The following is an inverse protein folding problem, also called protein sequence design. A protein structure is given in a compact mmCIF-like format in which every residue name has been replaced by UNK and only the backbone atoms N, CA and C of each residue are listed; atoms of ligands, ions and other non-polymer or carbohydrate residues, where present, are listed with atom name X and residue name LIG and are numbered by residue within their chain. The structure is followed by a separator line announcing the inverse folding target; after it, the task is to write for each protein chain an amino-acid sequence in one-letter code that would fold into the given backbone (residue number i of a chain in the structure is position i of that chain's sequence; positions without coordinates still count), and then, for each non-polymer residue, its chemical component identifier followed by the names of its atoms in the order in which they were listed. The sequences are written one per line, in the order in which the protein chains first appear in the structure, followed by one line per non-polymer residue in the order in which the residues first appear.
data_IF_753369485456
#
_entry.id   IF_753369485456
#
_cell.length_a   1.000
_cell.length_b   1.000
_cell.length_c   1.000
_cell.angle_alpha   90.00
_cell.angle_beta   90.00
_cell.angle_gamma   90.00
#
_symmetry.space_group_name_H-M   'P 1'
#
loop_
_entity.id
_entity.type
_entity.pdbx_description
1 polymer ?
#
# COMPACT_ATOMS: atom_id res chain seq x y z
N UNK A 1 -6.60 18.58 -20.21
CA UNK A 1 -7.10 17.31 -21.00
C UNK A 1 -7.77 16.67 -20.09
N UNK A 2 -9.12 16.50 -21.29
CA UNK A 2 -10.12 16.14 -20.77
C UNK A 2 -9.80 14.32 -21.04
N UNK A 3 -10.30 13.86 -20.18
CA UNK A 3 -10.47 11.96 -20.39
C UNK A 3 -10.98 11.82 -21.77
N UNK A 4 -10.99 10.87 -22.33
CA UNK A 4 -11.56 10.15 -23.15
C UNK A 4 -12.46 9.52 -22.77
N UNK A 5 -14.04 9.65 -22.67
CA UNK A 5 -15.04 8.90 -22.33
C UNK A 5 -14.61 7.71 -23.34
N UNK A 6 -14.51 6.55 -21.94
CA UNK A 6 -14.53 5.12 -23.26
C UNK A 6 -16.11 5.00 -23.20
N UNK A 7 -16.11 4.77 -24.12
CA UNK A 7 -17.90 5.05 -24.32
C UNK A 7 -17.65 2.99 -24.89
N UNK A 8 -17.93 2.19 -23.90
CA UNK A 8 -18.63 0.87 -24.05
C UNK A 8 -19.96 0.35 -24.70
N UNK A 9 -19.96 -0.06 -26.42
CA UNK A 9 -20.53 -0.86 -26.83
C UNK A 9 -21.52 -1.67 -26.40
N UNK A 10 -22.60 -1.36 -26.45
CA UNK A 10 -24.13 -2.47 -25.56
C UNK A 10 -24.69 -2.87 -26.35
N UNK A 11 -24.63 -4.04 -26.75
CA UNK A 11 -26.20 -4.89 -27.62
C UNK A 11 -27.19 -5.40 -26.90
N UNK A 12 -28.36 -6.02 -27.61
CA UNK A 12 -29.48 -6.24 -27.51
C UNK A 12 -29.80 -7.57 -28.36
N UNK A 13 -30.32 -8.46 -27.80
CA UNK A 13 -31.23 -9.17 -28.73
C UNK A 13 -32.10 -8.80 -29.91
N UNK A 14 -32.12 -8.88 -31.15
CA UNK A 14 -32.96 -8.68 -32.06
C UNK A 14 -34.21 -9.43 -32.05
N UNK A 15 -35.32 -9.02 -32.22
CA UNK A 15 -36.51 -9.83 -32.39
C UNK A 15 -36.48 -9.94 -34.31
N UNK A 16 -37.18 -11.29 -34.46
CA UNK A 16 -36.68 -11.90 -35.92
C UNK A 16 -37.88 -11.05 -36.89
N UNK A 17 -38.57 -9.39 -36.52
CA UNK A 17 -38.98 -9.20 -37.09
C UNK A 17 -38.89 -7.71 -37.99
N UNK A 18 -37.56 -7.82 -37.97
CA UNK A 18 -36.78 -6.42 -38.93
C UNK A 18 -35.89 -6.89 -39.50
N UNK A 19 -35.74 -7.47 -40.54
CA UNK A 19 -34.70 -7.83 -41.74
C UNK A 19 -34.97 -6.66 -42.58
N UNK A 20 -33.75 -5.92 -42.98
CA UNK A 20 -33.81 -5.30 -44.46
C UNK A 20 -32.31 -5.61 -44.79
N UNK A 21 -32.16 -5.99 -46.07
CA UNK A 21 -31.02 -6.25 -46.56
C UNK A 21 -29.70 -5.53 -46.93
N UNK A 22 -29.17 -5.77 -46.11
CA UNK A 22 -27.81 -5.21 -45.99
C UNK A 22 -26.48 -5.57 -44.69
N UNK A 23 -26.50 -6.74 -44.48
CA UNK A 23 -25.47 -7.00 -43.62
C UNK A 23 -25.38 -8.55 -43.53
N UNK A 24 -24.00 -8.66 -44.75
CA UNK A 24 -23.64 -10.23 -44.88
C UNK A 24 -22.11 -9.82 -43.99
N UNK A 25 -22.52 -10.61 -43.14
CA UNK A 25 -21.63 -11.47 -41.95
C UNK A 25 -21.26 -11.32 -40.34
N UNK A 26 -21.54 -13.03 -40.50
CA UNK A 26 -21.68 -13.01 -39.08
C UNK A 26 -23.62 -13.57 -38.64
N UNK A 27 -23.81 -14.77 -39.30
CA UNK A 27 -24.33 -15.77 -38.83
C UNK A 27 -23.97 -15.94 -37.28
N UNK A 28 -24.23 -15.61 -36.19
CA UNK A 28 -24.65 -16.64 -34.57
C UNK A 28 -25.24 -15.93 -33.67
N UNK A 29 -25.03 -14.94 -33.61
CA UNK A 29 -26.12 -14.00 -32.54
C UNK A 29 -26.71 -12.59 -33.09
N UNK A 30 -28.27 -12.66 -33.08
CA UNK A 30 -28.91 -11.56 -33.74
C UNK A 30 -28.32 -10.18 -32.95
N UNK A 31 -27.26 -9.36 -32.84
CA UNK A 31 -27.35 -8.28 -31.67
C UNK A 31 -26.99 -6.83 -32.16
N UNK A 32 -28.43 -6.20 -31.67
CA UNK A 32 -28.33 -4.82 -32.50
C UNK A 32 -27.58 -3.97 -31.35
N UNK A 33 -27.27 -2.73 -31.64
CA UNK A 33 -26.68 -1.80 -30.95
C UNK A 33 -27.41 -1.10 -30.26
N UNK A 34 -27.41 -0.76 -29.21
CA UNK A 34 -28.43 0.14 -28.29
C UNK A 34 -27.71 1.49 -28.39
N UNK A 35 -28.35 2.23 -28.72
CA UNK A 35 -28.68 3.93 -28.83
C UNK A 35 -28.77 4.59 -27.46
N UNK A 36 -28.41 5.46 -27.24
CA UNK A 36 -28.09 6.48 -25.60
C UNK A 36 -29.82 6.81 -25.31
N UNK A 37 -30.44 6.91 -26.33
CA UNK A 37 -31.81 7.50 -26.75
C UNK A 37 -32.71 6.30 -26.32
N UNK A 38 -32.61 4.89 -26.83
CA UNK A 38 -33.39 3.69 -26.49
C UNK A 38 -34.19 3.30 -25.35
N UNK A 39 -35.22 3.24 -24.68
CA UNK A 39 -36.03 2.82 -23.44
C UNK A 39 -36.15 1.04 -23.63
N UNK A 40 -35.58 1.29 -22.31
CA UNK A 40 -35.30 -0.10 -21.87
C UNK A 40 -36.69 -0.76 -21.51
N UNK A 41 -37.19 -1.94 -21.52
CA UNK A 41 -38.53 -2.65 -21.14
C UNK A 41 -38.15 -3.76 -19.99
N UNK A 42 -38.57 -4.28 -19.02
CA UNK A 42 -38.12 -5.37 -18.21
C UNK A 42 -38.52 -6.78 -19.34
N UNK A 43 -37.27 -7.32 -18.73
CA UNK A 43 -37.20 -8.51 -19.61
C UNK A 43 -36.03 -8.51 -20.61
N UNK A 44 -35.63 -7.73 -21.20
CA UNK A 44 -34.83 -7.54 -21.91
C UNK A 44 -33.56 -7.83 -21.66
N UNK A 45 -32.61 -8.57 -22.59
CA UNK A 45 -31.49 -9.39 -22.29
C UNK A 45 -30.42 -8.56 -23.11
N UNK A 46 -29.77 -8.08 -22.43
CA UNK A 46 -28.67 -7.15 -22.83
C UNK A 46 -27.22 -7.63 -22.81
N UNK A 47 -26.74 -7.47 -23.90
CA UNK A 47 -25.32 -8.32 -24.03
C UNK A 47 -23.95 -7.16 -24.02
N UNK A 48 -23.03 -7.54 -22.60
CA UNK A 48 -21.80 -6.39 -22.44
C UNK A 48 -20.89 -7.14 -22.90
N UNK A 49 -19.84 -6.53 -23.16
CA UNK A 49 -18.33 -6.81 -23.40
C UNK A 49 -17.84 -7.35 -22.02
N UNK A 50 -17.29 -8.65 -21.95
CA UNK A 50 -16.49 -8.73 -21.03
C UNK A 50 -15.96 -8.13 -20.20
N UNK A 51 -14.91 -7.31 -21.39
CA UNK A 51 -14.09 -6.00 -20.31
C UNK A 51 -14.77 -4.82 -19.81
N UNK A 52 -15.95 -5.04 -19.77
CA UNK A 52 -17.37 -3.71 -19.29
C UNK A 52 -17.60 -4.33 -17.96
N UNK A 53 -17.57 -6.18 -17.67
CA UNK A 53 -18.09 -6.79 -16.63
C UNK A 53 -16.76 -7.04 -15.59
N UNK A 54 -15.31 -6.96 -16.27
CA UNK A 54 -13.68 -6.90 -15.55
C UNK A 54 -13.81 -5.59 -15.17
N UNK A 55 -14.13 -4.43 -15.97
CA UNK A 55 -14.29 -3.19 -15.02
C UNK A 55 -15.31 -2.52 -14.25
N UNK A 56 -16.34 -3.63 -13.72
CA UNK A 56 -16.83 -3.55 -12.71
C UNK A 56 -16.11 -4.10 -11.32
N UNK A 57 -15.43 -4.87 -11.61
CA UNK A 57 -14.28 -5.64 -10.57
C UNK A 57 -13.67 -4.60 -10.44
N UNK A 58 -13.17 -3.76 -11.30
CA UNK A 58 -11.72 -2.73 -11.03
C UNK A 58 -12.16 -1.56 -10.32
N UNK A 59 -13.44 -1.20 -10.34
CA UNK A 59 -14.21 -0.10 -9.83
C UNK A 59 -14.04 -0.11 -7.84
N UNK A 60 -13.88 -1.45 -7.62
CA UNK A 60 -13.67 -1.66 -6.00
C UNK A 60 -12.32 -1.08 -5.52
N UNK A 61 -11.11 -0.57 -6.78
CA UNK A 61 -9.92 -0.28 -6.20
C UNK A 61 -9.71 1.39 -6.32
N UNK A 62 -11.04 1.93 -7.25
CA UNK A 62 -10.74 3.45 -7.12
C UNK A 62 -11.74 4.50 -5.86
N UNK A 63 -10.48 5.02 -5.10
CA UNK A 63 -11.37 5.67 -4.18
C UNK A 63 -12.72 6.40 -4.55
N UNK A 64 -13.52 6.26 -4.09
CA UNK A 64 -14.87 7.01 -4.09
C UNK A 64 -14.94 8.38 -3.64
N UNK A 65 -14.81 9.32 -5.03
CA UNK A 65 -14.77 10.30 -4.33
C UNK A 65 -15.53 10.57 -3.99
N UNK A 66 -15.73 10.54 -2.12
CA UNK A 66 -17.24 11.07 -1.60
C UNK A 66 -16.59 12.59 -1.19
N UNK A 67 -17.65 13.56 -1.70
CA UNK A 67 -17.63 14.76 -1.53
C UNK A 67 -18.09 15.31 0.02
N UNK A 68 -18.44 13.84 0.56
CA UNK A 68 -19.28 14.57 1.99
C UNK A 68 -18.55 13.95 3.02
N UNK A 69 -19.16 15.01 4.18
CA UNK A 69 -17.71 14.77 5.54
C UNK A 69 -18.12 13.00 6.37
N UNK A 70 -19.29 12.51 5.80
CA UNK A 70 -20.18 11.05 6.59
C UNK A 70 -19.46 10.24 5.40
N UNK A 71 -18.85 8.87 5.11
CA UNK A 71 -19.01 7.79 5.04
C UNK A 71 -20.40 7.51 4.40
N UNK A 72 -20.23 6.76 3.08
CA UNK A 72 -21.98 5.95 2.94
C UNK A 72 -21.89 4.73 3.36
N UNK A 73 -22.34 3.82 3.19
CA UNK A 73 -22.75 2.63 4.11
C UNK A 73 -21.60 1.84 3.22
N UNK A 74 -21.56 1.95 2.14
CA UNK A 74 -20.17 1.44 1.55
C UNK A 74 -18.94 0.78 2.06
N UNK A 75 -18.56 2.37 2.05
CA UNK A 75 -17.55 2.99 2.14
C UNK A 75 -16.75 2.40 4.10
N UNK A 76 -17.85 2.82 5.02
CA UNK A 76 -17.84 2.06 6.31
C UNK A 76 -17.92 0.33 6.32
N UNK A 77 -18.40 -0.47 5.62
CA UNK A 77 -18.27 -1.84 5.40
C UNK A 77 -16.53 -2.09 4.62
N UNK A 78 -16.54 -1.44 4.09
CA UNK A 78 -14.87 -1.09 3.52
C UNK A 78 -14.03 -1.24 4.36
N UNK A 79 -14.11 -0.27 5.16
CA UNK A 79 -13.41 0.21 6.12
C UNK A 79 -13.42 -0.90 7.23
N UNK A 80 -14.69 -1.31 7.97
CA UNK A 80 -14.66 -2.63 8.63
C UNK A 80 -14.09 -3.95 8.16
N UNK A 81 -13.80 -4.34 7.08
CA UNK A 81 -13.35 -5.40 6.39
C UNK A 81 -11.85 -5.01 6.57
N UNK A 82 -11.37 -3.77 6.42
CA UNK A 82 -9.94 -3.67 6.67
C UNK A 82 -9.29 -3.76 8.44
N UNK A 83 -10.23 -3.72 9.57
CA UNK A 83 -10.35 -3.83 10.52
C UNK A 83 -9.58 -5.77 10.73
N UNK A 84 -8.21 -5.55 11.24
CA UNK A 84 -7.30 -7.07 11.53
C UNK A 84 -7.89 -6.76 13.19
N UNK A 85 -7.69 -6.01 13.55
CA UNK A 85 -7.87 -5.86 15.34
C UNK A 85 -8.68 -5.19 16.39
N UNK A 86 -9.16 -5.23 17.04
CA UNK A 86 -10.12 -4.39 17.67
C UNK A 86 -9.95 -4.70 19.01
N UNK A 87 -9.75 -3.80 19.77
CA UNK A 87 -9.79 -3.64 21.10
C UNK A 87 -10.31 -2.78 22.15
N UNK A 88 -10.79 -2.16 23.55
CA UNK A 88 -11.24 -1.41 24.28
C UNK A 88 -9.95 -0.02 23.90
N UNK A 89 -8.40 -0.01 23.55
CA UNK A 89 -7.95 1.09 23.61
C UNK A 89 -7.28 0.59 21.95
N UNK A 90 -7.17 0.09 21.21
CA UNK A 90 -6.43 0.24 19.83
C UNK A 90 -7.45 -0.12 19.00
N UNK A 91 -6.95 0.68 17.22
CA UNK A 91 -7.60 -0.39 16.61
C UNK A 91 -6.39 -0.37 15.31
N UNK A 92 -6.32 -1.69 14.61
CA UNK A 92 -5.25 -1.91 13.93
C UNK A 92 -5.97 -2.03 12.22
N UNK A 93 -5.86 -1.72 11.38
CA UNK A 93 -6.09 -1.31 9.96
C UNK A 93 -5.01 -1.82 9.16
N UNK A 94 -5.22 -2.89 8.45
CA UNK A 94 -4.72 -3.30 6.73
C UNK A 94 -4.82 -2.56 5.90
N UNK A 95 -4.34 -0.69 5.75
CA UNK A 95 -4.18 -0.11 5.08
C UNK A 95 -3.72 -0.06 3.86
N UNK A 96 -4.82 -0.08 2.37
CA UNK A 96 -4.01 -0.24 1.34
C UNK A 96 -3.50 0.70 0.71
N UNK A 97 -3.00 0.42 -0.77
CA UNK A 97 -2.25 1.20 -0.88
C UNK A 97 -3.23 2.31 -1.72
N UNK A 98 -2.27 3.50 -2.31
CA UNK A 98 -2.79 4.96 -3.17
C UNK A 98 -4.06 5.40 -2.23
N UNK A 99 -3.75 4.96 -0.63
CA UNK A 99 -5.58 5.78 0.04
C UNK A 99 -4.47 6.79 0.92
N UNK A 100 -5.02 7.93 1.28
CA UNK A 100 -4.29 9.43 1.96
C UNK A 100 -4.11 8.84 3.17
N UNK A 101 -3.34 9.77 3.71
CA UNK A 101 -3.48 9.23 5.64
C UNK A 101 -4.49 10.18 6.28
N UNK A 102 -3.35 11.54 5.98
CA UNK A 102 -4.11 13.15 6.40
C UNK A 102 -4.39 13.78 4.69
N UNK A 103 -5.81 14.14 5.11
CA UNK A 103 -6.07 15.14 3.82
C UNK A 103 -5.26 16.00 4.25
N UNK A 104 -4.95 17.14 2.95
CA UNK A 104 -4.11 18.58 3.07
C UNK A 104 -4.88 19.09 1.60
N UNK A 105 -6.10 19.96 2.39
CA UNK A 105 -7.55 20.39 1.32
C UNK A 105 -8.05 19.38 -0.05
N UNK A 106 -9.44 19.74 -0.21
CA UNK A 106 -10.46 18.83 0.03
C UNK A 106 -10.57 17.29 -0.05
N UNK A 107 -9.72 16.70 -0.14
CA UNK A 107 -9.66 15.21 0.47
C UNK A 107 -10.09 14.75 1.29
N UNK A 108 -11.92 14.89 1.28
CA UNK A 108 -12.40 14.05 2.04
C UNK A 108 -12.42 13.47 2.48
N UNK A 109 -11.83 11.85 1.53
CA UNK A 109 -11.12 10.54 1.72
C UNK A 109 -10.08 10.45 2.49
N UNK A 110 -9.51 10.71 3.05
CA UNK A 110 -8.22 10.50 3.90
C UNK A 110 -8.42 9.35 4.91
N UNK A 111 -7.63 8.91 5.13
CA UNK A 111 -7.83 7.65 5.88
C UNK A 111 -8.12 8.10 7.71
N UNK A 112 -7.79 8.95 7.88
CA UNK A 112 -8.21 9.37 9.15
C UNK A 112 -9.88 10.18 9.73
N UNK A 113 -9.87 10.67 8.24
CA UNK A 113 -11.17 11.21 8.59
C UNK A 113 -12.40 10.14 8.48
N UNK A 114 -11.94 8.94 7.09
CA UNK A 114 -12.58 7.92 7.10
C UNK A 114 -12.73 7.22 8.30
N UNK A 115 -11.83 6.56 8.89
CA UNK A 115 -11.85 5.95 9.76
C UNK A 115 -12.55 6.49 11.41
N UNK A 116 -12.13 7.77 11.62
CA UNK A 116 -13.12 8.62 12.90
C UNK A 116 -14.59 8.52 12.30
N UNK A 117 -14.71 8.86 11.13
CA UNK A 117 -16.21 8.88 10.85
C UNK A 117 -16.93 7.33 11.00
N UNK A 118 -16.55 6.46 10.73
CA UNK A 118 -17.08 4.99 10.27
C UNK A 118 -16.57 3.93 11.81
N UNK A 119 -15.53 4.15 12.42
CA UNK A 119 -15.12 3.33 13.13
C UNK A 119 -15.28 3.42 14.51
N UNK A 120 -15.98 4.73 14.75
CA UNK A 120 -16.41 5.13 16.35
C UNK A 120 -16.61 4.22 17.37
N UNK A 121 -17.48 2.69 17.10
CA UNK A 121 -17.66 1.68 17.48
C UNK A 121 -18.50 2.26 18.94
N UNK A 122 -19.25 3.17 18.96
CA UNK A 122 -19.83 3.96 19.84
C UNK A 122 -19.03 4.35 21.28
N UNK A 123 -17.73 4.75 20.85
CA UNK A 123 -17.13 6.31 21.60
C UNK A 123 -18.00 7.38 20.65
N UNK A 124 -17.53 8.51 21.54
CA UNK A 124 -18.03 10.03 21.58
C UNK A 124 -16.84 10.46 20.68
N UNK A 125 -15.91 10.26 20.63
CA UNK A 125 -14.34 10.50 19.14
C UNK A 125 -14.23 9.17 18.93
N UNK A 126 -13.81 9.93 17.74
CA UNK A 126 -13.21 8.55 16.09
C UNK A 126 -11.81 7.75 16.57
N UNK A 127 -11.16 7.13 16.30
CA UNK A 127 -9.66 6.77 16.64
C UNK A 127 -9.20 7.69 16.06
N UNK A 128 -7.88 8.07 16.47
CA UNK A 128 -7.00 8.65 16.17
C UNK A 128 -5.45 8.29 16.02
N UNK A 129 -4.74 8.80 14.72
CA UNK A 129 -3.97 8.10 14.22
C UNK A 129 -2.77 8.34 14.75
N UNK A 130 -2.12 7.16 15.27
CA UNK A 130 -0.52 7.07 16.10
C UNK A 130 0.67 7.25 15.28
N UNK A 131 0.53 7.00 14.38
CA UNK A 131 1.47 6.44 13.10
C UNK A 131 1.42 7.29 11.82
N UNK A 132 2.26 6.89 10.96
CA UNK A 132 1.63 7.42 9.66
C UNK A 132 2.25 6.62 8.50
N UNK A 133 1.49 6.57 7.23
CA UNK A 133 1.77 5.74 6.20
C UNK A 133 1.95 6.51 5.22
N UNK A 134 2.60 6.35 3.94
CA UNK A 134 2.73 6.88 2.61
C UNK A 134 1.28 6.59 2.17
N UNK A 135 0.58 7.27 1.56
CA UNK A 135 -0.02 7.61 0.28
C UNK A 135 -0.06 6.00 -0.40
N UNK A 136 1.22 5.80 -1.23
CA UNK A 136 0.90 4.67 -1.26
C UNK A 136 1.87 3.31 -1.27
N UNK A 137 1.91 3.85 0.10
CA UNK A 137 2.69 2.50 1.02
C UNK A 137 1.14 1.66 1.26
N UNK A 138 1.18 0.53 1.97
CA UNK A 138 0.36 -0.45 2.10
C UNK A 138 0.24 -1.11 3.77
N UNK A 139 -0.40 -1.81 4.00
CA UNK A 139 -0.02 -2.71 5.42
C UNK A 139 -0.36 -1.86 6.65
N UNK A 140 0.23 -2.54 8.21
CA UNK A 140 -0.44 -2.43 8.99
C UNK A 140 -0.23 -0.67 9.40
N UNK A 141 -1.91 -0.38 9.97
CA UNK A 141 -1.43 1.28 10.36
C UNK A 141 -2.42 1.24 11.95
N UNK A 142 -1.66 1.59 13.10
CA UNK A 142 -2.37 1.39 14.16
C UNK A 142 -3.43 3.05 14.09
N UNK A 143 -4.00 2.99 15.48
CA UNK A 143 -5.19 3.87 15.47
C UNK A 143 -5.43 3.76 17.12
N UNK A 144 -5.57 4.77 18.26
CA UNK A 144 -5.92 5.02 19.70
C UNK A 144 -7.16 4.99 18.97
N UNK A 145 -7.78 4.45 19.97
CA UNK A 145 -9.39 4.77 20.20
C UNK A 145 -10.19 5.25 21.19
N UNK A 146 -9.10 5.99 22.05
CA UNK A 146 -9.59 6.60 22.91
C UNK A 146 -8.06 7.84 23.27
N UNK A 147 -8.50 8.77 24.05
CA UNK A 147 -7.60 10.33 23.97
C UNK A 147 -6.25 9.46 24.67
N UNK A 148 -6.49 8.97 25.60
CA UNK A 148 -5.32 8.62 26.37
C UNK A 148 -4.75 7.04 25.76
N UNK A 149 -5.32 6.11 25.05
CA UNK A 149 -4.77 5.15 24.12
C UNK A 149 -3.83 6.09 23.27
N UNK A 150 -4.65 6.88 22.50
CA UNK A 150 -3.80 7.37 21.50
C UNK A 150 -2.19 8.47 22.25
N UNK A 151 -2.55 8.80 23.38
CA UNK A 151 -1.58 9.95 23.72
C UNK A 151 -0.07 8.99 24.17
N UNK A 152 -0.68 8.01 24.79
CA UNK A 152 0.80 6.97 25.30
C UNK A 152 1.19 6.33 24.08
N UNK A 153 0.68 5.55 23.04
CA UNK A 153 1.03 5.02 21.73
C UNK A 153 1.80 6.38 21.09
N UNK A 154 1.28 7.53 20.96
CA UNK A 154 2.16 8.36 20.15
C UNK A 154 3.51 8.68 20.67
N UNK A 155 3.58 8.90 22.03
CA UNK A 155 4.56 8.77 22.26
C UNK A 155 5.92 7.30 21.95
N UNK A 156 5.31 6.71 22.55
CA UNK A 156 5.75 5.24 22.05
C UNK A 156 6.74 5.15 20.81
N UNK A 157 5.91 5.60 20.08
CA UNK A 157 6.16 5.94 18.41
C UNK A 157 6.76 7.28 18.09
N UNK A 158 7.05 8.25 18.89
CA UNK A 158 7.77 9.16 18.96
C UNK A 158 9.59 9.10 19.07
N UNK A 159 9.54 8.62 20.49
CA UNK A 159 10.34 8.36 21.13
C UNK A 159 11.30 7.54 20.68
N UNK A 160 13.07 7.73 19.98
CA UNK A 160 13.66 7.00 19.84
C UNK A 160 13.87 5.92 20.93
N UNK A 161 14.35 6.16 21.76
CA UNK A 161 14.60 5.37 23.11
C UNK A 161 13.64 4.33 23.20
N UNK A 162 12.59 4.60 23.01
CA UNK A 162 11.38 3.56 23.16
C UNK A 162 10.73 2.94 21.80
N UNK A 163 12.06 3.05 20.67
CA UNK A 163 11.66 2.27 19.19
C UNK A 163 11.49 0.65 19.14
N UNK A 164 12.45 0.36 20.47
CA UNK A 164 12.64 -1.30 20.52
C UNK A 164 11.39 -2.05 20.77
N UNK A 165 10.50 -0.90 21.93
CA UNK A 165 9.18 -1.57 22.20
C UNK A 165 8.20 -1.75 21.74
N UNK A 166 8.10 -0.80 20.35
CA UNK A 166 7.07 -1.00 19.27
C UNK A 166 7.51 -1.08 18.16
N UNK A 167 7.85 -2.17 17.81
CA UNK A 167 8.67 -2.52 16.54
C UNK A 167 7.60 -2.61 15.15
N UNK A 168 7.89 -2.09 13.99
CA UNK A 168 7.48 -2.23 12.75
C UNK A 168 7.95 -3.02 11.59
N UNK A 169 7.77 -3.75 11.16
CA UNK A 169 8.80 -4.29 10.07
C UNK A 169 8.13 -4.55 9.11
N UNK A 170 8.61 -4.00 7.91
CA UNK A 170 8.30 -3.57 6.41
C UNK A 170 9.08 -4.44 5.50
N UNK A 171 8.03 -5.10 4.62
CA UNK A 171 8.83 -6.22 3.59
C UNK A 171 8.53 -4.92 2.09
N UNK A 172 9.77 -4.84 1.14
CA UNK A 172 9.84 -4.00 -0.29
C UNK A 172 10.63 -4.93 -1.02
N UNK A 173 10.25 -5.03 -1.91
CA UNK A 173 10.70 -5.23 -3.55
C UNK A 173 11.76 -4.15 -3.75
N UNK A 174 12.85 -4.56 -3.82
CA UNK A 174 14.26 -3.79 -4.33
C UNK A 174 14.66 -3.98 -5.64
N UNK A 175 14.95 -2.75 -6.72
CA UNK A 175 15.54 -3.02 -8.01
C UNK A 175 17.10 -2.91 -7.85
N UNK A 176 17.34 -4.56 -8.32
CA UNK A 176 19.00 -4.70 -7.84
C UNK A 176 18.92 -5.71 -6.48
N UNK A 177 19.88 -5.53 -5.46
CA UNK A 177 20.44 -6.42 -4.74
C UNK A 177 21.53 -4.91 -3.65
N UNK A 178 21.19 -4.97 -2.37
CA UNK A 178 22.34 -4.65 -1.34
C UNK A 178 22.99 -5.00 -1.65
N UNK A 179 24.74 -4.50 -1.04
CA UNK A 179 25.41 -4.93 -1.26
C UNK A 179 25.68 -5.95 -0.26
N UNK A 180 25.53 -5.65 1.10
CA UNK A 180 25.73 -6.38 2.20
C UNK A 180 24.06 -6.90 2.29
N UNK A 181 24.12 -8.16 2.87
CA UNK A 181 23.19 -8.85 3.24
C UNK A 181 22.03 -8.82 4.52
N UNK A 182 22.92 -7.91 5.08
CA UNK A 182 22.06 -6.61 6.53
C UNK A 182 22.86 -5.20 6.77
N UNK A 183 22.53 -4.47 7.52
CA UNK A 183 23.16 -3.80 7.92
C UNK A 183 22.17 -2.47 8.84
N UNK A 184 22.89 -1.48 8.59
CA UNK A 184 22.16 -0.42 9.66
C UNK A 184 22.16 0.90 8.25
N UNK A 185 21.44 1.72 7.95
CA UNK A 185 21.51 2.94 7.36
C UNK A 185 21.24 3.62 8.43
N UNK A 186 22.21 4.54 9.16
CA UNK A 186 22.21 5.85 9.57
C UNK A 186 22.70 7.18 8.52
N UNK A 187 21.39 7.49 7.75
CA UNK A 187 21.67 8.30 6.53
C UNK A 187 20.65 9.61 6.84
N UNK A 188 20.76 10.71 7.80
CA UNK A 188 20.27 11.58 8.15
C UNK A 188 19.30 12.40 7.12
N UNK A 189 18.23 12.55 6.95
CA UNK A 189 17.30 13.29 6.30
C UNK A 189 16.90 14.65 6.17
N UNK A 190 16.77 15.42 5.13
CA UNK A 190 16.41 16.83 5.14
C UNK A 190 15.41 17.03 3.57
N UNK A 191 14.76 18.16 4.15
CA UNK A 191 13.65 18.66 2.90
C UNK A 191 14.24 19.97 2.39
N UNK A 192 13.81 19.42 1.02
CA UNK A 192 14.11 20.25 0.00
C UNK A 192 13.07 20.61 -0.96
N UNK A 193 12.82 22.05 -1.09
CA UNK A 193 11.65 22.78 -1.73
C UNK A 193 12.02 22.71 -3.26
N UNK A 194 11.40 22.01 -4.30
CA UNK A 194 11.68 21.91 -5.49
C UNK A 194 11.48 23.29 -5.94
N UNK A 195 11.98 23.94 -7.30
CA UNK A 195 12.11 24.86 -7.95
C UNK A 195 10.66 25.79 -8.14
N UNK A 196 9.65 24.66 -8.53
CA UNK A 196 8.40 25.24 -8.37
C UNK A 196 7.67 25.94 -7.09
N UNK A 197 8.53 25.88 -5.93
CA UNK A 197 8.09 26.35 -4.74
C UNK A 197 6.93 25.57 -4.05
N UNK A 198 6.43 24.82 -4.76
CA UNK A 198 5.08 23.78 -4.53
C UNK A 198 5.60 22.48 -4.22
N UNK A 199 6.38 21.84 -4.69
CA UNK A 199 7.04 20.32 -4.05
C UNK A 199 7.81 19.94 -3.47
N UNK A 200 7.50 19.69 -2.30
CA UNK A 200 9.01 19.00 -1.38
C UNK A 200 9.46 17.71 -1.45
N UNK A 201 10.36 17.48 -1.89
CA UNK A 201 10.87 16.28 -1.73
C UNK A 201 12.47 16.27 -0.48
N UNK A 202 12.18 15.18 0.01
CA UNK A 202 13.12 14.50 1.38
C UNK A 202 14.25 13.64 0.58
N UNK A 203 15.65 14.30 0.77
CA UNK A 203 16.83 13.85 0.16
C UNK A 203 17.67 13.52 1.48
N UNK A 204 18.83 12.87 1.19
CA UNK A 204 19.79 12.85 2.14
C UNK A 204 20.28 14.36 2.42
N UNK A 205 20.76 14.25 4.09
CA UNK A 205 21.18 15.37 4.82
C UNK A 205 23.15 15.19 3.90
N UNK A 206 23.20 16.51 3.39
CA UNK A 206 24.80 16.68 3.26
C UNK A 206 25.21 16.92 4.44
N UNK A 207 26.76 16.05 4.53
CA UNK A 207 27.56 16.46 5.39
C UNK A 207 27.97 17.97 5.92
N UNK A 208 28.39 18.84 4.58
CA UNK A 208 28.63 20.04 4.97
C UNK A 208 27.33 21.52 4.70
N UNK A 209 26.08 21.19 5.21
CA UNK A 209 25.40 22.21 5.60
C UNK A 209 23.63 21.34 5.82
N UNK A 210 23.42 22.36 6.89
CA UNK A 210 22.00 23.38 6.82
C UNK A 210 20.96 22.19 8.08
N UNK A 211 20.79 23.23 8.77
CA UNK A 211 19.67 23.74 9.94
C UNK A 211 18.34 22.49 9.59
N UNK A 212 18.03 21.57 10.37
CA UNK A 212 16.76 20.76 9.80
C UNK A 212 17.05 19.63 9.41
N UNK A 213 18.50 18.89 9.30
CA UNK A 213 18.38 17.95 9.16
C UNK A 213 17.99 16.29 10.56
N UNK A 214 17.43 15.70 10.06
CA UNK A 214 16.54 15.31 11.14
C UNK A 214 17.20 13.44 11.05
N UNK A 215 17.56 13.06 12.44
CA UNK A 215 18.36 11.99 12.07
C UNK A 215 17.57 10.78 11.54
N UNK A 216 17.63 9.73 10.91
CA UNK A 216 16.83 8.53 10.56
C UNK A 216 17.91 7.46 10.50
N UNK A 217 17.26 6.37 11.48
CA UNK A 217 17.76 4.87 11.10
C UNK A 217 17.04 4.09 10.86
N UNK A 218 17.54 3.31 9.53
CA UNK A 218 16.42 1.61 9.11
C UNK A 218 17.76 0.95 9.33
N UNK A 219 17.27 -0.25 9.94
CA UNK A 219 18.17 -1.60 9.82
C UNK A 219 17.21 -2.23 8.44
N UNK A 220 18.23 -3.28 7.98
CA UNK A 220 17.85 -4.10 6.74
C UNK A 220 18.34 -5.33 6.73
N UNK A 221 17.55 -6.53 5.92
CA UNK A 221 17.88 -7.17 5.89
C UNK A 221 17.69 -8.00 4.46
N UNK A 222 18.70 -8.55 3.70
CA UNK A 222 17.60 -9.64 2.12
C UNK A 222 17.69 -10.28 2.70
N UNK A 223 16.40 -10.75 2.06
CA UNK A 223 15.50 -12.15 2.51
C UNK A 223 15.70 -13.47 2.07
N UNK A 224 16.23 -13.15 0.60
CA UNK A 224 16.66 -14.16 -0.53
C UNK A 224 17.20 -13.35 -1.86
N UNK A 225 17.70 -14.48 -2.78
CA UNK A 225 18.54 -14.53 -3.62
C UNK A 225 17.86 -13.40 -4.62
N UNK A 226 18.65 -13.00 -5.67
CA UNK A 226 17.99 -11.82 -6.63
C UNK A 226 17.73 -12.78 -7.74
N UNK A 227 16.70 -11.96 -8.08
CA UNK A 227 15.75 -12.98 -9.00
C UNK A 227 15.02 -11.71 -10.37
N UNK A 228 14.98 -12.03 -11.24
CA UNK A 228 14.73 -10.88 -12.14
C UNK A 228 15.73 -9.22 -11.87
N UNK A 229 16.98 -9.34 -11.31
CA UNK A 229 17.39 -7.70 -10.75
C UNK A 229 16.67 -7.29 -9.87
N UNK A 230 15.82 -8.21 -9.03
CA UNK A 230 15.07 -7.96 -7.93
C UNK A 230 15.57 -8.12 -7.07
N UNK A 231 15.52 -7.94 -5.54
CA UNK A 231 15.49 -8.63 -3.97
C UNK A 231 14.90 -7.90 -2.83
N UNK A 232 13.99 -9.15 -2.30
CA UNK A 232 13.28 -9.18 -1.47
C UNK A 232 13.54 -8.51 -0.19
N UNK A 233 13.23 -7.62 0.19
CA UNK A 233 14.43 -6.65 1.63
C UNK A 233 13.35 -6.63 2.94
N UNK A 234 13.82 -6.91 4.29
CA UNK A 234 13.15 -6.88 5.31
C UNK A 234 13.74 -5.17 5.83
N UNK A 235 12.96 -4.22 6.13
CA UNK A 235 13.32 -3.33 6.60
C UNK A 235 12.67 -3.17 8.19
N UNK A 236 13.39 -2.65 8.66
CA UNK A 236 13.00 -2.30 10.53
C UNK A 236 13.30 -1.04 10.44
N UNK A 237 12.39 -0.12 11.10
CA UNK A 237 13.10 1.76 10.77
C UNK A 237 12.75 2.15 12.88
N UNK A 238 14.07 2.63 12.99
CA UNK A 238 13.79 3.52 14.28
C UNK A 238 13.35 4.15 14.16
N UNK A 239 13.39 5.05 13.46
CA UNK A 239 13.00 6.28 13.40
C UNK A 239 11.50 6.32 12.20
N UNK A 240 10.76 7.28 12.27
CA UNK A 240 9.64 7.74 11.63
C UNK A 240 9.32 8.93 10.76
N UNK A 241 10.80 9.40 9.73
CA UNK A 241 10.40 10.10 9.01
C UNK A 241 9.72 10.18 7.79
N UNK A 242 9.12 11.10 7.21
CA UNK A 242 8.53 11.03 5.91
C UNK A 242 9.44 10.55 4.86
N UNK A 243 8.97 9.82 3.94
CA UNK A 243 9.49 8.59 2.83
C UNK A 243 11.36 8.31 3.62
N UNK A 244 11.24 8.01 4.58
CA UNK A 244 12.26 7.59 4.91
C UNK A 244 13.26 6.03 4.63
N UNK A 245 12.09 4.94 4.40
CA UNK A 245 12.33 3.83 3.64
C UNK A 245 12.53 4.29 2.44
N UNK A 246 12.04 4.88 1.78
CA UNK A 246 12.34 5.23 0.60
C UNK A 246 13.34 5.39 -0.12
N UNK A 247 13.79 6.69 0.48
CA UNK A 247 15.18 7.51 0.45
C UNK A 247 16.52 6.67 0.54
N UNK A 248 15.95 5.89 1.67
CA UNK A 248 17.32 5.40 2.49
C UNK A 248 17.87 3.95 1.33
N UNK A 249 16.36 3.44 0.87
CA UNK A 249 16.58 2.51 -0.48
C UNK A 249 17.29 2.60 -1.70
N UNK A 250 16.65 3.93 -2.28
CA UNK A 250 16.88 4.43 -3.39
C UNK A 250 18.45 5.65 -3.21
N UNK A 251 18.46 5.80 -2.09
CA UNK A 251 19.92 6.80 -2.16
C UNK A 251 21.20 6.29 -0.94
N UNK A 252 21.00 5.91 -0.36
CA UNK A 252 21.55 5.01 0.18
C UNK A 252 22.11 3.68 0.13
N UNK A 253 21.07 2.66 -0.17
CA UNK A 253 21.50 1.21 -0.94
C UNK A 253 21.92 1.33 -1.91
N UNK A 254 21.54 2.71 -3.15
CA UNK A 254 21.86 2.49 -4.40
C UNK A 254 20.13 1.73 -5.17
N UNK A 255 19.51 0.73 -4.39
CA UNK A 255 18.45 0.25 -4.92
C UNK A 255 16.92 0.09 -4.28
N UNK A 256 16.63 0.92 -5.75
CA UNK A 256 14.92 1.95 -5.03
C UNK A 256 14.11 0.98 -4.74
N UNK A 257 13.12 1.23 -4.78
CA UNK A 257 11.64 -0.44 -4.23
C UNK A 257 11.17 0.28 -5.75
N UNK A 258 10.75 -0.97 -6.01
CA UNK A 258 9.82 -1.23 -7.26
C UNK A 258 8.66 -0.27 -7.03
N UNK A 259 8.52 0.11 -8.12
CA UNK A 259 7.20 1.14 -7.92
C UNK A 259 7.45 2.86 -7.66
N UNK A 260 8.63 2.84 -7.14
CA UNK A 260 8.95 4.48 -6.43
C UNK A 260 9.13 4.87 -7.74
N UNK A 261 8.59 5.52 -8.55
CA UNK A 261 9.20 6.99 -9.32
C UNK A 261 9.60 8.14 -8.49
N UNK A 262 9.01 7.98 -7.59
CA UNK A 262 9.83 9.50 -6.75
C UNK A 262 10.95 9.83 -6.98
N UNK A 263 12.04 8.47 -6.25
CA UNK A 263 13.05 8.36 -6.00
C UNK A 263 13.62 7.51 -6.49
N UNK A 264 13.41 6.39 -7.37
CA UNK A 264 14.12 5.19 -7.97
C UNK A 264 13.69 5.40 -9.49
N UNK A 265 13.89 6.99 -10.05
CA UNK A 265 12.97 7.27 -11.38
C UNK A 265 13.68 7.09 -12.17
N UNK A 266 15.21 7.23 -11.73
CA UNK A 266 16.59 7.36 -13.17
C UNK A 266 16.46 5.44 -13.58
N UNK A 267 16.66 5.20 -12.28
CA UNK A 267 16.67 3.41 -12.20
C UNK A 267 15.43 2.73 -13.04
N UNK A 268 14.05 3.46 -12.39
CA UNK A 268 13.36 2.88 -13.22
C UNK A 268 12.68 3.23 -14.89
N UNK A 269 13.45 4.41 -15.40
CA UNK A 269 13.86 4.63 -16.80
C UNK A 269 14.39 3.72 -17.63
N UNK A 270 15.59 2.85 -16.53
CA UNK A 270 16.89 2.11 -17.83
C UNK A 270 16.34 0.38 -17.68
N UNK A 271 15.46 0.38 -16.10
CA UNK A 271 15.10 -0.94 -16.10
C UNK A 271 14.07 -1.61 -16.77
N UNK A 272 14.32 -2.21 -17.53
CA UNK A 272 13.68 -3.46 -18.69
C UNK A 272 12.51 -4.56 -17.82
N UNK A 273 11.34 -4.53 -17.57
CA UNK A 273 10.42 -5.39 -16.93
C UNK A 273 10.31 -7.12 -17.66
N UNK A 274 12.20 -6.61 -18.76
CA UNK A 274 11.69 -8.37 -19.28
C UNK A 274 12.69 -9.20 -17.85
N UNK A 275 11.78 -10.25 -17.53
CA UNK A 275 12.47 -11.27 -16.97
C UNK A 275 13.84 -11.69 -17.49
N UNK A 276 14.78 -11.29 -17.04
CA UNK A 276 15.65 -12.24 -18.15
C UNK A 276 16.12 -13.38 -16.68
N UNK A 277 16.36 -14.25 -17.37
CA UNK A 277 16.77 -16.09 -16.59
C UNK A 277 17.66 -15.22 -15.98
N UNK A 278 17.74 -15.38 -14.55
CA UNK A 278 18.93 -15.01 -13.70
C UNK A 278 19.43 -16.89 -13.79
N UNK A 279 20.58 -17.18 -13.20
CA UNK A 279 21.31 -18.20 -13.19
C UNK A 279 20.93 -18.74 -11.89
N UNK A 280 21.27 -19.79 -11.46
CA UNK A 280 21.55 -20.46 -10.33
C UNK A 280 22.72 -21.00 -9.92
N UNK A 281 22.90 -20.01 -8.88
CA UNK A 281 24.68 -20.41 -8.20
C UNK A 281 25.52 -21.66 -8.37
N UNK A 282 24.73 -22.77 -7.63
CA UNK A 282 25.49 -24.31 -7.79
C UNK A 282 25.12 -24.62 -8.82
N UNK A 283 24.06 -24.50 -9.85
CA UNK A 283 24.17 -25.57 -10.72
C UNK A 283 24.24 -24.90 -12.06
N UNK A 284 24.35 -23.16 -12.18
CA UNK A 284 24.86 -22.84 -13.71
C UNK A 284 23.59 -22.69 -14.62
N UNK A 285 22.27 -22.98 -14.36
CA UNK A 285 20.99 -23.20 -15.05
C UNK A 285 20.37 -22.02 -15.04
N UNK A 286 19.52 -22.16 -16.45
CA UNK A 286 18.90 -20.76 -15.70
C UNK A 286 17.49 -21.34 -15.31
N UNK A 287 17.23 -20.14 -14.40
CA UNK A 287 16.04 -20.49 -13.28
C UNK A 287 14.89 -20.33 -13.90
N UNK A 288 14.52 -21.78 -14.31
CA UNK A 288 13.26 -21.65 -14.54
C UNK A 288 12.04 -21.00 -14.50
N UNK A 289 11.32 -19.92 -15.25
CA UNK A 289 10.51 -18.78 -14.74
C UNK A 289 8.96 -20.15 -15.41
N UNK A 290 8.49 -20.53 -14.12
CA UNK A 290 6.99 -21.16 -13.82
C UNK A 290 6.14 -20.76 -14.35
N UNK A 291 5.90 -19.65 -15.48
CA UNK A 291 4.92 -19.25 -15.66
C UNK A 291 3.46 -20.16 -15.70
N UNK A 292 2.86 -20.44 -14.42
CA UNK A 292 1.35 -20.70 -14.73
C UNK A 292 0.61 -20.33 -15.74
N UNK A 293 0.54 -20.91 -17.00
CA UNK A 293 -0.83 -20.74 -18.03
C UNK A 293 -2.07 -19.70 -17.02
N UNK A 294 -2.12 -18.93 -17.46
CA UNK A 294 -3.11 -18.19 -17.17
C UNK A 294 -3.15 -17.15 -15.46
N UNK A 295 -2.02 -16.99 -15.40
CA UNK A 295 -1.08 -15.86 -14.35
C UNK A 295 -1.51 -14.62 -15.48
N UNK A 296 -2.82 -14.00 -14.98
CA UNK A 296 -3.01 -12.70 -15.61
C UNK A 296 -2.06 -11.25 -14.75
N UNK A 297 -1.17 -10.79 -15.65
CA UNK A 297 -0.72 -9.76 -14.61
C UNK A 297 -1.39 -9.11 -14.40
N UNK A 298 -1.23 -9.13 -13.18
CA UNK A 298 -2.40 -8.12 -12.62
C UNK A 298 -1.72 -6.55 -12.81
N UNK A 299 -2.36 -5.79 -12.55
CA UNK A 299 -2.08 -3.98 -12.74
C UNK A 299 -1.39 -3.87 -11.33
N UNK A 300 -0.17 -3.47 -11.66
CA UNK A 300 1.14 -2.83 -10.52
C UNK A 300 1.73 -3.93 -10.10
N UNK A 301 1.82 -5.32 -10.60
CA UNK A 301 2.96 -6.24 -10.39
C UNK A 301 4.08 -5.79 -10.48
N UNK A 302 5.30 -6.63 -10.22
CA UNK A 302 6.80 -6.35 -11.03
C UNK A 302 6.91 -6.76 -12.55
N UNK A 303 6.03 -7.76 -12.82
CA UNK A 303 5.91 -7.42 -14.30
C UNK A 303 5.05 -6.32 -15.36
N UNK A 304 4.16 -5.35 -14.31
CA UNK A 304 3.51 -5.04 -15.38
C UNK A 304 4.14 -3.14 -15.24
N UNK A 305 4.09 -2.93 -16.73
CA UNK A 305 4.54 -1.70 -17.10
C UNK A 305 4.52 -0.49 -16.34
N UNK A 306 3.63 -0.61 -15.31
CA UNK A 306 3.60 0.33 -14.25
C UNK A 306 3.56 -0.28 -12.89
N UNK A 307 4.08 -0.93 -12.25
CA UNK A 307 4.40 -1.10 -11.13
C UNK A 307 4.03 -0.51 -9.77
N UNK A 308 2.80 -1.00 -8.92
CA UNK A 308 2.70 -0.05 -7.92
C UNK A 308 3.76 0.04 -7.39
N UNK A 309 3.92 0.75 -5.94
CA UNK A 309 4.80 0.71 -4.59
C UNK A 309 5.19 -0.64 -4.22
N UNK A 310 6.17 -1.34 -4.10
CA UNK A 310 6.01 -2.26 -3.15
C UNK A 310 6.54 -2.10 -1.94
N UNK A 311 6.13 -1.57 -1.11
CA UNK A 311 6.12 -1.37 0.24
C UNK A 311 4.90 -1.76 0.96
N UNK A 312 5.78 -2.83 2.05
CA UNK A 312 4.29 -3.06 2.86
C UNK A 312 4.99 -3.33 4.51
N UNK A 313 4.09 -2.52 5.47
CA UNK A 313 4.40 -3.00 6.92
C UNK A 313 3.58 -4.36 6.99
N UNK A 314 4.28 -5.43 7.08
CA UNK A 314 4.31 -6.28 7.48
C UNK A 314 3.91 -7.19 8.42
N UNK A 315 4.64 -6.62 9.51
CA UNK A 315 4.54 -7.08 10.48
C UNK A 315 4.89 -5.83 11.65
N UNK A 316 3.73 -5.37 13.14
CA UNK A 316 4.18 -4.52 13.98
C UNK A 316 3.85 -5.37 15.77
N UNK A 317 4.73 -5.06 16.14
CA UNK A 317 4.44 -5.45 17.62
C UNK A 317 4.62 -4.20 18.41
N UNK A 318 3.52 -4.08 19.07
CA UNK A 318 3.01 -3.50 20.42
C UNK A 318 2.88 -3.46 21.68
N UNK A 319 2.99 -2.39 22.87
CA UNK A 319 2.75 -3.31 23.98
C UNK A 319 0.89 -3.33 24.14
N UNK A 320 0.52 -4.47 25.30
CA UNK A 320 -1.10 -4.55 25.16
C UNK A 320 -1.46 -2.99 26.05
N UNK A 321 -1.79 -1.79 25.28
CA UNK A 321 -2.58 -0.76 26.10
C UNK A 321 -3.92 -1.18 27.00
N UNK A 322 -4.78 -1.59 26.35
CA UNK A 322 -5.94 -1.82 27.27
C UNK A 322 -6.16 -2.74 28.87
N UNK A 323 -4.23 -3.55 28.19
CA UNK A 323 -4.61 -4.13 29.77
C UNK A 323 -4.08 -3.08 30.44
N UNK A 324 -2.61 -2.38 30.33
CA UNK A 324 -2.07 -1.41 30.97
C UNK A 324 -3.05 -0.32 31.51
N UNK A 325 -4.11 0.31 30.62
CA UNK A 325 -5.38 0.86 31.59
C UNK A 325 -6.28 0.00 32.32
N UNK A 326 -6.40 -0.59 31.94
CA UNK A 326 -7.56 -1.42 33.22
C UNK A 326 -6.57 -1.64 34.25
N UNK A 327 -5.48 -2.09 34.73
CA UNK A 327 -4.78 -2.16 36.03
C UNK A 327 -4.48 -0.58 36.81
N UNK A 328 -4.73 0.14 36.53
CA UNK A 328 -4.28 1.64 36.79
C UNK A 328 -3.28 2.10 37.86
N UNK A 329 -2.42 2.59 37.43
CA UNK A 329 -1.08 3.42 38.45
C UNK A 329 -0.10 4.23 38.12
N UNK A 330 0.50 5.01 38.30
CA UNK A 330 0.28 6.56 37.67
C UNK A 330 1.64 6.23 36.90
N UNK A 331 1.48 7.35 35.45
CA UNK A 331 3.08 7.64 35.03
C UNK A 331 4.20 8.48 35.73
N UNK A 332 5.04 7.65 36.16
CA UNK A 332 6.06 8.47 36.64
C UNK A 332 7.07 8.95 36.12
N UNK A 333 7.18 10.05 35.51
CA UNK A 333 7.80 11.05 34.65
C UNK A 333 9.58 10.28 34.65
N UNK A 334 9.93 9.94 36.28
CA UNK A 334 11.20 9.68 36.00
C UNK A 334 11.26 8.03 35.80
N UNK A 335 12.05 7.51 34.44
CA UNK A 335 12.63 6.59 34.18
C UNK A 335 11.72 5.08 34.11
N UNK A 336 12.17 4.54 32.61
CA UNK A 336 11.36 3.32 32.73
C UNK A 336 9.83 2.63 33.19
N UNK A 337 8.80 2.67 32.90
CA UNK A 337 7.79 2.52 33.12
C UNK A 337 7.06 0.62 33.31
N UNK A 338 8.61 0.45 32.82
CA UNK A 338 8.19 -1.76 32.69
C UNK A 338 9.19 -1.90 34.06
N UNK A 339 7.91 -2.58 35.20
CA UNK A 339 8.15 -3.35 35.80
C UNK A 339 9.10 -4.78 35.38
N UNK A 340 9.47 -5.41 36.32
CA UNK A 340 10.32 -6.59 35.47
C UNK A 340 9.53 -7.67 35.03
N UNK A 341 8.44 -8.00 35.11
CA UNK A 341 7.43 -8.60 34.35
C UNK A 341 7.75 -8.54 32.45
N UNK A 342 7.69 -9.70 31.66
CA UNK A 342 7.70 -9.39 30.42
C UNK A 342 6.23 -8.51 30.24
N UNK A 343 6.94 -7.41 29.19
CA UNK A 343 5.84 -6.65 28.66
C UNK A 343 4.59 -7.85 27.71
N UNK A 344 3.77 -7.55 28.27
CA UNK A 344 2.21 -7.86 27.31
C UNK A 344 1.99 -7.28 25.87
N UNK A 345 3.07 -8.26 25.29
CA UNK A 345 3.03 -7.81 23.59
C UNK A 345 2.01 -8.37 22.26
N UNK A 346 1.05 -7.31 22.04
CA UNK A 346 0.39 -7.74 20.98
C UNK A 346 1.64 -8.01 19.86
N UNK A 347 0.68 -8.55 19.06
CA UNK A 347 2.03 -9.28 17.31
C UNK A 347 0.88 -8.89 16.46
N UNK A 348 1.00 -8.43 15.71
CA UNK A 348 0.10 -7.96 14.29
C UNK A 348 0.75 -8.35 12.95
N UNK A 349 0.05 -9.39 12.05
CA UNK A 349 0.63 -9.66 10.91
C UNK A 349 -0.62 -9.26 9.57
N UNK A 350 0.21 -8.46 8.74
CA UNK A 350 -0.48 -7.55 7.88
C UNK A 350 -0.78 -9.30 6.10
N UNK A 351 -1.67 -9.41 5.69
CA UNK A 351 -1.49 -10.02 4.04
C UNK A 351 -0.94 -8.90 3.58
N UNK A 352 -0.19 -9.49 2.22
CA UNK A 352 0.65 -9.12 1.06
C UNK A 352 -0.67 -8.05 0.54
N UNK A 353 -0.70 -7.15 0.15
CA UNK A 353 -1.26 -6.55 -1.35
C UNK A 353 -1.34 -7.84 -2.35
N UNK A 354 -2.73 -7.50 -2.72
CA UNK A 354 -2.53 -8.29 -4.31
C UNK A 354 -1.70 -8.28 -5.27
N UNK A 355 -0.75 -7.11 -5.72
CA UNK A 355 0.07 -6.85 -6.39
C UNK A 355 1.87 -7.29 -5.86
N UNK A 356 1.53 -7.18 -4.60
CA UNK A 356 3.29 -7.64 -4.26
C UNK A 356 2.72 -9.16 -4.07
N UNK A 357 1.82 -9.89 -3.08
CA UNK A 357 1.66 -11.38 -3.63
C UNK A 357 1.85 -12.11 -5.04
N UNK A 358 1.47 -11.47 -5.82
CA UNK A 358 2.18 -11.63 -7.05
C UNK A 358 3.41 -11.57 -7.53
N UNK A 359 3.99 -10.57 -7.47
CA UNK A 359 5.11 -10.10 -7.83
C UNK A 359 5.93 -11.06 -6.36
N UNK A 360 5.45 -11.36 -5.32
CA UNK A 360 5.86 -12.66 -4.44
C UNK A 360 5.99 -14.10 -5.19
N UNK A 361 4.86 -14.59 -5.21
CA UNK A 361 4.89 -15.80 -6.64
C UNK A 361 5.97 -15.98 -7.47
N UNK A 362 5.55 -14.52 -8.48
CA UNK A 362 6.86 -15.20 -9.34
C UNK A 362 7.99 -15.30 -9.34
N UNK A 363 8.33 -14.16 -7.97
CA UNK A 363 9.98 -14.48 -7.83
C UNK A 363 10.00 -15.60 -7.13
N UNK A 364 9.18 -16.38 -5.99
CA UNK A 364 9.07 -17.27 -5.26
C UNK A 364 9.47 -18.98 -6.04
N UNK A 365 9.01 -18.87 -7.45
CA UNK A 365 8.86 -20.04 -8.50
C UNK A 365 10.05 -20.26 -9.13
N UNK A 366 11.02 -18.89 -8.79
CA UNK A 366 12.54 -19.95 -8.94
C UNK A 366 13.07 -20.67 -8.17
N UNK A 367 12.73 -20.50 -6.64
CA UNK A 367 13.40 -21.12 -6.27
C UNK A 367 13.73 -22.19 -5.78
N UNK A 368 12.94 -22.87 -6.56
CA UNK A 368 13.04 -24.89 -6.74
C UNK A 368 14.06 -25.50 -7.42
#
# INVERSE_FOLDING_TARGET
MKSPAICYQVYTECSDQEVSAESIWCRKHHLKKIKHSEVMEPGMRIHLPVSVAEAEIKKRYETIPTATLHPNRDEIEYLKRLVIYKDSAILVLNKPPKVPMKGNLPVHNSMDVLAAAALSYGNEEGPKLVHRLDRDTSGLLLMGRTRESFTRLHWLFTSIKLARTASQRYWALVIGTPTESEGIISAPLTKVLLDDGKAERVILAHPSGIDGAQEAVTEYRVMGPTINGCSWIELRPLTGRKHQLRVHCAEALGTPIVGDYKYGWFVHQRWKQNPQPDFEPFTGEPYKLRRPEGLEVQKGSVLSKVPLLHLHCREMVVPNIAKFLSNTGEWHDNGTPWSKEKPNLLRFIAPLPAHMKISWNIMSSYLV
#
